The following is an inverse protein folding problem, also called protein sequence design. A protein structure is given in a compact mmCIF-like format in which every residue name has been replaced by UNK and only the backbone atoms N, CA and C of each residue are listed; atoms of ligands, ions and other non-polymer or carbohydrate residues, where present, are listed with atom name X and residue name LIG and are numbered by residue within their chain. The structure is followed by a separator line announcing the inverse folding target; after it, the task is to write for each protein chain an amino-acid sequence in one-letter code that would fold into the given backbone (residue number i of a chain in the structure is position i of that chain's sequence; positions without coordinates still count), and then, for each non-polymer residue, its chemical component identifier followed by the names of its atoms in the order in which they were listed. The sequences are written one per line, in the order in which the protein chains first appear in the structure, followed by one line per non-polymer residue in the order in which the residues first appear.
data_IF_589065343824
#
_entry.id   IF_589065343824
#
_cell.length_a   1.000
_cell.length_b   1.000
_cell.length_c   1.000
_cell.angle_alpha   90.00
_cell.angle_beta   90.00
_cell.angle_gamma   90.00
#
_symmetry.space_group_name_H-M   'P 1'
#
loop_
_entity.id
_entity.type
_entity.pdbx_description
1 polymer ?
#
# COMPACT_ATOMS: atom_id res chain seq x y z
N UNK A 1 -12.10 37.64 4.02
CA UNK A 1 -13.35 37.79 3.63
C UNK A 1 -14.25 36.34 2.98
N UNK A 2 -14.89 35.52 3.20
CA UNK A 2 -16.30 35.49 3.98
C UNK A 2 -16.58 34.21 4.52
N UNK A 3 -17.01 34.71 5.75
CA UNK A 3 -17.46 33.34 6.97
C UNK A 3 -18.62 33.43 7.37
N UNK A 4 -19.88 32.38 6.98
CA UNK A 4 -21.19 32.04 7.33
C UNK A 4 -21.53 31.21 6.97
N UNK A 5 -21.58 29.71 7.62
CA UNK A 5 -22.60 29.76 8.95
C UNK A 5 -24.13 28.98 8.26
N UNK A 6 -23.80 27.55 8.61
CA UNK A 6 -25.43 27.29 9.50
C UNK A 6 -25.46 26.25 10.49
N UNK A 7 -26.57 27.40 10.99
CA UNK A 7 -27.22 27.23 12.22
C UNK A 7 -28.12 25.93 12.68
N UNK A 8 -28.22 25.55 13.42
CA UNK A 8 -29.31 24.55 15.01
C UNK A 8 -30.35 24.20 13.88
N UNK A 9 -30.56 22.94 14.74
CA UNK A 9 -31.53 22.45 15.15
C UNK A 9 -31.75 21.61 15.59
N UNK A 10 -32.25 21.83 16.83
CA UNK A 10 -32.06 21.47 18.50
C UNK A 10 -33.15 20.75 18.32
N UNK A 11 -33.49 19.41 18.39
CA UNK A 11 -34.32 18.21 19.46
C UNK A 11 -34.35 17.83 20.65
N UNK A 12 -34.83 18.76 21.52
CA UNK A 12 -35.01 17.71 22.67
C UNK A 12 -36.35 17.42 22.88
N UNK A 13 -36.12 16.02 23.83
CA UNK A 13 -36.86 14.85 24.44
C UNK A 13 -36.69 14.14 25.23
N UNK A 14 -36.74 14.96 26.73
CA UNK A 14 -37.28 14.11 28.19
C UNK A 14 -35.97 12.91 28.55
N UNK A 15 -35.96 13.21 29.71
CA UNK A 15 -35.57 12.46 30.92
C UNK A 15 -36.28 11.93 31.19
N UNK A 16 -35.97 10.52 31.36
CA UNK A 16 -36.41 9.63 32.67
C UNK A 16 -35.69 8.31 32.89
N UNK A 17 -35.06 8.25 33.98
CA UNK A 17 -34.93 7.35 34.75
C UNK A 17 -35.06 5.78 34.87
N UNK A 18 -33.23 5.17 34.81
CA UNK A 18 -33.32 3.74 35.77
C UNK A 18 -33.86 2.52 35.14
N UNK A 19 -33.01 1.57 35.01
CA UNK A 19 -33.13 0.45 34.59
C UNK A 19 -31.98 -0.37 34.18
N UNK A 20 -31.25 -1.19 35.25
CA UNK A 20 -30.26 -1.99 34.86
C UNK A 20 -30.68 -3.49 34.27
N UNK A 21 -30.32 -3.39 32.75
CA UNK A 21 -30.57 -4.67 32.14
C UNK A 21 -29.52 -5.08 31.62
N UNK A 22 -29.64 -6.34 32.54
CA UNK A 22 -28.45 -6.80 31.83
C UNK A 22 -28.68 -8.01 30.58
N UNK A 23 -28.55 -7.62 29.58
CA UNK A 23 -29.21 -8.41 28.25
C UNK A 23 -27.68 -9.02 27.82
N UNK A 24 -27.88 -10.40 27.64
CA UNK A 24 -26.55 -11.04 26.87
C UNK A 24 -27.19 -11.22 25.60
N UNK A 25 -26.05 -10.52 24.95
CA UNK A 25 -26.69 -10.52 23.13
C UNK A 25 -25.89 -11.76 22.79
N UNK A 26 -25.90 -12.58 21.85
CA UNK A 26 -24.65 -13.56 21.67
C UNK A 26 -24.39 -13.05 20.54
N UNK A 27 -23.48 -12.94 19.68
CA UNK A 27 -22.76 -13.03 18.57
C UNK A 27 -22.53 -11.27 18.34
N UNK A 28 -21.32 -11.00 18.40
CA UNK A 28 -20.72 -9.68 17.80
C UNK A 28 -19.70 -10.03 17.81
N UNK A 29 -19.13 -9.66 16.63
CA UNK A 29 -18.00 -9.31 16.31
C UNK A 29 -16.82 -8.64 17.36
N UNK A 30 -15.68 -9.49 18.16
CA UNK A 30 -14.81 -8.45 18.56
C UNK A 30 -14.71 -7.49 17.96
N UNK A 31 -15.05 -6.17 18.58
CA UNK A 31 -13.85 -5.19 17.54
C UNK A 31 -12.93 -4.99 18.46
N UNK A 32 -11.67 -4.69 17.77
CA UNK A 32 -10.11 -5.06 17.86
C UNK A 32 -9.91 -4.10 18.29
N UNK A 33 -9.22 -3.62 19.84
CA UNK A 33 -9.41 -3.25 20.51
C UNK A 33 -7.69 -2.60 20.33
N UNK A 34 -7.21 -1.79 20.68
CA UNK A 34 -5.87 -1.11 20.29
C UNK A 34 -5.39 -0.50 21.42
N UNK A 35 -4.12 -0.87 21.90
CA UNK A 35 -3.79 0.16 22.71
C UNK A 35 -3.49 1.68 22.68
N UNK A 36 -4.08 2.50 23.56
CA UNK A 36 -4.02 3.73 23.10
C UNK A 36 -2.42 4.32 22.66
N UNK A 37 -1.48 4.01 23.54
CA UNK A 37 0.11 4.29 22.83
C UNK A 37 0.26 3.76 21.35
N UNK A 38 -0.19 2.59 21.05
CA UNK A 38 0.00 2.39 19.08
C UNK A 38 -1.07 3.26 19.14
N UNK A 39 -2.49 3.51 19.10
CA UNK A 39 -3.27 4.30 18.26
C UNK A 39 -2.45 5.75 17.85
N UNK A 40 -2.14 6.01 18.66
CA UNK A 40 -1.73 7.63 18.70
C UNK A 40 -0.41 7.54 17.74
N UNK A 41 0.71 6.74 17.97
CA UNK A 41 1.55 6.53 17.27
C UNK A 41 1.23 5.62 15.99
N UNK A 42 0.63 5.05 15.88
CA UNK A 42 0.33 4.79 14.13
C UNK A 42 -0.65 6.02 13.35
N UNK A 43 -0.91 7.04 14.04
CA UNK A 43 -1.37 8.50 13.57
C UNK A 43 -0.87 9.23 13.39
N UNK A 44 0.42 8.65 13.66
CA UNK A 44 1.80 9.79 13.43
C UNK A 44 2.02 11.14 14.55
N UNK A 45 1.28 11.42 15.89
CA UNK A 45 1.41 12.10 16.64
C UNK A 45 2.84 12.41 16.88
N UNK A 46 3.17 11.27 17.49
CA UNK A 46 5.25 11.27 17.86
C UNK A 46 5.47 10.06 17.70
N UNK A 47 6.27 9.54 18.48
CA UNK A 47 7.22 8.49 19.15
C UNK A 47 6.20 8.07 20.35
N UNK A 48 6.34 6.54 20.17
CA UNK A 48 5.65 6.06 20.93
C UNK A 48 5.94 6.69 22.78
N UNK A 49 7.64 6.88 22.77
CA UNK A 49 7.72 7.66 23.96
C UNK A 49 7.59 8.60 24.33
N UNK A 50 7.45 9.43 23.16
CA UNK A 50 6.78 10.40 23.54
C UNK A 50 5.05 10.95 24.05
N UNK A 51 4.85 10.11 23.22
CA UNK A 51 3.15 9.26 23.58
C UNK A 51 2.98 9.34 25.19
N UNK A 52 3.53 8.01 25.66
CA UNK A 52 3.09 7.50 26.71
C UNK A 52 3.58 8.36 27.81
N UNK A 53 4.78 9.99 27.41
CA UNK A 53 5.11 11.18 28.60
C UNK A 53 3.59 11.62 28.67
N UNK A 54 2.84 12.01 27.49
CA UNK A 54 1.85 12.99 26.98
C UNK A 54 0.50 12.36 27.26
N UNK A 55 0.33 11.20 27.12
CA UNK A 55 -1.04 10.51 27.82
C UNK A 55 -0.47 10.72 29.39
N UNK A 56 0.44 9.97 30.10
CA UNK A 56 0.57 10.74 31.84
C UNK A 56 0.66 11.41 32.10
N UNK A 57 0.76 12.77 31.17
CA UNK A 57 0.56 14.13 31.49
C UNK A 57 -1.04 14.80 31.25
N UNK A 58 -2.26 14.00 30.72
CA UNK A 58 -3.36 14.14 30.79
C UNK A 58 -3.50 15.03 29.71
N UNK A 59 -2.72 14.86 28.54
CA UNK A 59 -2.96 15.46 27.16
C UNK A 59 -4.00 15.23 26.40
N UNK A 60 -4.36 13.55 26.54
CA UNK A 60 -4.85 12.91 25.93
C UNK A 60 -6.76 12.24 26.03
N UNK A 61 -7.73 12.06 25.29
CA UNK A 61 -8.98 12.13 25.74
C UNK A 61 -9.36 11.25 25.15
N UNK A 62 -10.36 10.43 25.81
CA UNK A 62 -11.18 9.39 25.02
C UNK A 62 -12.53 9.21 25.37
N UNK A 63 -13.45 10.05 24.38
CA UNK A 63 -15.17 9.59 25.13
C UNK A 63 -15.09 10.57 25.84
N UNK A 64 -14.26 11.84 25.42
CA UNK A 64 -14.71 13.13 26.58
C UNK A 64 -13.77 13.09 27.88
N UNK A 65 -13.08 12.44 28.37
CA UNK A 65 -12.54 11.57 29.77
C UNK A 65 -11.09 11.30 29.04
N UNK A 66 -10.19 12.62 30.30
CA UNK A 66 -8.73 12.35 30.54
C UNK A 66 -8.45 11.06 30.64
N UNK A 67 -7.41 10.68 29.55
CA UNK A 67 -6.65 9.37 30.13
C UNK A 67 -5.23 9.67 30.53
N UNK A 68 -4.73 8.62 31.74
CA UNK A 68 -3.56 8.76 31.89
C UNK A 68 -2.81 7.96 32.20
N UNK A 69 -3.34 6.66 31.39
CA UNK A 69 -2.53 5.11 31.18
C UNK A 69 -2.44 4.63 29.55
N UNK A 70 -1.61 5.11 29.43
CA UNK A 70 -0.87 4.89 27.66
C UNK A 70 -1.10 3.12 27.22
N UNK A 71 -1.43 2.42 28.29
CA UNK A 71 -2.07 0.92 27.69
C UNK A 71 -3.33 0.69 28.13
N UNK A 72 -4.19 1.75 28.36
CA UNK A 72 -5.61 1.88 27.88
C UNK A 72 -5.93 1.06 26.22
N UNK A 73 -6.71 0.47 26.64
CA UNK A 73 -7.42 -0.09 25.19
C UNK A 73 -8.81 1.32 24.77
N UNK A 74 -8.68 1.48 23.22
CA UNK A 74 -9.88 2.36 22.46
C UNK A 74 -9.96 1.16 21.61
N UNK A 75 -11.59 1.19 21.07
CA UNK A 75 -12.15 0.69 20.18
C UNK A 75 -12.10 1.54 18.68
N UNK A 76 -12.79 1.29 17.81
CA UNK A 76 -12.87 2.00 16.26
C UNK A 76 -13.50 3.32 16.35
N UNK A 77 -14.53 2.74 17.33
CA UNK A 77 -15.69 3.58 17.57
C UNK A 77 -15.52 4.89 18.52
N UNK A 78 -14.35 4.98 19.44
CA UNK A 78 -14.24 5.59 20.58
C UNK A 78 -13.68 7.32 19.68
N UNK A 79 -14.23 8.47 20.19
CA UNK A 79 -13.30 9.30 20.00
C UNK A 79 -12.04 10.01 20.46
N UNK A 80 -10.73 9.67 20.05
CA UNK A 80 -9.84 10.06 21.21
C UNK A 80 -9.66 11.60 20.25
N UNK A 81 -9.21 12.15 21.45
CA UNK A 81 -8.68 13.88 21.28
C UNK A 81 -7.29 13.85 21.73
N UNK A 82 -6.15 14.52 21.21
CA UNK A 82 -4.72 15.01 21.58
C UNK A 82 -4.56 16.26 21.46
N UNK A 83 -4.77 17.14 22.76
CA UNK A 83 -4.58 18.57 23.35
C UNK A 83 -5.81 19.18 22.49
N UNK A 84 -7.31 18.49 22.73
CA UNK A 84 -8.58 18.45 22.40
C UNK A 84 -8.77 18.61 20.67
N UNK A 85 -7.47 18.23 19.74
CA UNK A 85 -7.93 18.24 18.08
C UNK A 85 -8.39 16.20 18.25
N UNK A 86 -9.37 16.30 17.61
CA UNK A 86 -9.87 14.76 17.24
C UNK A 86 -8.82 14.48 16.66
N UNK A 87 -8.71 12.72 16.66
CA UNK A 87 -7.72 12.18 16.15
C UNK A 87 -8.36 11.10 15.53
N UNK A 88 -8.76 11.21 14.30
CA UNK A 88 -9.42 10.30 13.37
C UNK A 88 -8.40 9.00 13.15
N UNK A 89 -9.06 7.68 13.42
CA UNK A 89 -8.48 6.38 13.07
C UNK A 89 -8.66 5.92 11.82
N UNK A 90 -7.85 5.86 11.09
CA UNK A 90 -7.92 4.81 9.34
C UNK A 90 -7.48 3.94 9.76
N UNK A 91 -8.05 2.55 9.93
CA UNK A 91 -7.39 1.28 10.08
C UNK A 91 -6.01 1.15 8.83
N UNK A 92 -6.90 1.24 7.78
CA UNK A 92 -6.00 0.93 6.57
C UNK A 92 -6.46 2.08 5.65
N UNK A 93 -5.16 2.00 4.75
CA UNK A 93 -4.64 2.93 4.10
C UNK A 93 -4.25 2.43 2.43
N UNK A 94 -4.55 2.68 1.30
CA UNK A 94 -3.59 2.25 0.22
C UNK A 94 -3.84 3.52 -1.11
N UNK A 95 -2.79 3.71 -1.24
CA UNK A 95 -2.34 4.44 -2.11
C UNK A 95 -1.64 3.61 -3.43
N UNK A 96 -2.08 3.74 -4.47
CA UNK A 96 -1.21 4.32 -5.40
C UNK A 96 -0.75 4.97 -6.25
N UNK A 97 0.70 4.29 -6.09
CA UNK A 97 1.86 5.37 -6.81
C UNK A 97 2.55 5.12 -7.91
N UNK A 98 2.58 6.16 -9.07
CA UNK A 98 3.60 6.05 -9.79
C UNK A 98 5.10 6.39 -9.72
N UNK A 99 5.95 5.17 -9.14
CA UNK A 99 6.78 4.93 -8.55
C UNK A 99 8.22 6.01 -9.89
N UNK A 100 8.54 7.18 -9.48
CA UNK A 100 9.56 7.23 -10.82
C UNK A 100 10.88 6.05 -10.69
N UNK A 101 11.82 6.43 -11.36
CA UNK A 101 12.77 6.28 -11.13
C UNK A 101 13.88 6.97 -10.63
N UNK A 102 14.77 6.55 -9.93
CA UNK A 102 15.79 7.07 -8.99
C UNK A 102 15.34 6.74 -7.49
N UNK A 103 14.47 6.32 -7.17
CA UNK A 103 13.96 6.20 -6.10
C UNK A 103 14.06 4.77 -5.55
N UNK A 104 13.93 4.49 -4.26
CA UNK A 104 14.00 3.14 -3.98
C UNK A 104 12.64 2.85 -3.34
N UNK A 105 12.36 1.47 -3.50
CA UNK A 105 11.22 0.75 -2.64
C UNK A 105 11.76 0.43 -1.02
N UNK A 106 11.61 0.90 -0.43
CA UNK A 106 11.93 0.88 1.27
C UNK A 106 11.28 1.86 1.93
N UNK A 107 11.31 1.25 3.17
CA UNK A 107 10.42 2.26 4.09
C UNK A 107 11.61 3.55 4.27
N UNK A 108 12.98 2.84 4.66
CA UNK A 108 14.04 4.34 4.65
C UNK A 108 15.11 3.53 4.53
N UNK A 109 15.80 4.70 3.97
CA UNK A 109 17.26 4.26 3.42
C UNK A 109 18.11 5.30 3.73
N UNK A 110 19.30 4.96 3.91
CA UNK A 110 20.22 6.26 4.17
C UNK A 110 20.96 6.80 3.29
N UNK A 111 20.94 6.51 2.39
CA UNK A 111 21.72 7.14 1.19
C UNK A 111 20.67 7.53 0.45
N UNK A 112 19.35 6.91 0.11
CA UNK A 112 19.02 7.21 -1.42
C UNK A 112 17.03 7.22 -0.28
N UNK A 113 16.74 8.58 -1.62
CA UNK A 113 15.44 8.84 -1.16
C UNK A 113 14.59 7.42 -1.51
N UNK A 114 13.46 7.37 -0.64
CA UNK A 114 12.49 6.07 -0.69
C UNK A 114 11.06 6.44 -1.11
N UNK A 115 10.37 5.59 -1.43
CA UNK A 115 8.87 5.88 -2.10
C UNK A 115 7.95 6.17 -0.76
N UNK A 116 7.88 5.96 0.31
CA UNK A 116 7.82 6.94 1.57
C UNK A 116 7.72 8.28 1.43
N UNK A 117 8.88 8.96 0.89
CA UNK A 117 9.23 10.15 1.24
C UNK A 117 8.37 10.97 0.23
N UNK A 118 7.88 10.11 -1.02
CA UNK A 118 7.50 10.63 -1.93
C UNK A 118 5.32 11.10 -1.61
N UNK A 119 5.11 10.27 -0.46
CA UNK A 119 3.43 10.47 0.12
C UNK A 119 3.95 11.70 1.03
N UNK A 120 3.32 12.75 0.84
CA UNK A 120 3.89 13.74 1.88
C UNK A 120 2.91 13.90 2.66
N UNK A 121 1.42 14.07 2.82
CA UNK A 121 0.14 13.81 3.56
C UNK A 121 0.22 12.44 3.66
N UNK A 122 0.75 11.50 3.99
CA UNK A 122 0.55 10.08 4.95
C UNK A 122 -0.40 10.25 6.13
N UNK A 123 -1.28 10.14 6.59
CA UNK A 123 -2.63 9.70 7.68
C UNK A 123 -2.18 8.74 8.10
N UNK A 124 -0.34 7.87 8.14
CA UNK A 124 -0.19 6.81 9.19
C UNK A 124 1.27 6.66 8.81
N UNK A 125 1.90 6.27 9.82
CA UNK A 125 3.64 5.90 9.63
C UNK A 125 4.45 4.95 9.39
N UNK A 126 2.94 3.70 9.81
CA UNK A 126 3.02 2.33 9.55
C UNK A 126 3.09 1.69 8.04
N UNK A 127 3.39 2.81 7.34
CA UNK A 127 3.03 2.51 5.67
C UNK A 127 4.58 1.39 5.28
N UNK A 128 3.88 0.81 4.21
CA UNK A 128 5.06 -0.10 3.50
C UNK A 128 4.69 -0.56 2.06
N UNK A 129 5.67 -0.25 1.13
CA UNK A 129 5.69 -0.76 -0.54
C UNK A 129 4.99 -2.37 -0.29
N UNK A 130 4.45 -2.54 -1.31
CA UNK A 130 3.94 -3.95 -1.60
C UNK A 130 4.78 -4.44 -2.74
N UNK A 131 5.83 -4.97 -2.34
CA UNK A 131 6.55 -5.39 -3.07
C UNK A 131 7.69 -4.33 -3.71
N UNK A 132 8.44 -4.75 -4.38
CA UNK A 132 9.78 -3.86 -4.54
C UNK A 132 9.92 -3.90 -6.47
N UNK A 133 10.15 -2.44 -6.75
CA UNK A 133 10.50 -2.07 -7.92
C UNK A 133 11.61 -1.29 -7.63
N UNK A 134 12.81 -2.27 -9.07
CA UNK A 134 14.08 -2.00 -8.26
C UNK A 134 14.49 -0.13 -8.68
N UNK A 135 15.06 0.59 -8.58
CA UNK A 135 15.82 1.79 -8.71
C UNK A 135 15.28 2.24 -9.94
N UNK A 136 15.20 2.15 -11.02
CA UNK A 136 15.58 2.64 -12.35
C UNK A 136 14.01 1.80 -12.69
N UNK A 137 13.62 0.99 -12.16
CA UNK A 137 12.27 0.74 -12.82
C UNK A 137 11.15 1.83 -12.31
N UNK A 138 9.99 2.05 -12.87
CA UNK A 138 9.27 2.88 -12.84
C UNK A 138 7.47 2.33 -13.12
N UNK A 139 6.55 3.31 -12.45
CA UNK A 139 5.47 2.65 -12.40
C UNK A 139 4.94 2.22 -11.35
N UNK A 140 3.61 1.09 -11.74
CA UNK A 140 2.72 0.96 -10.19
C UNK A 140 3.13 0.57 -9.04
N UNK A 141 3.38 0.76 -8.16
CA UNK A 141 3.73 0.75 -6.90
C UNK A 141 2.37 0.94 -5.60
N UNK A 142 1.75 -0.44 -5.24
CA UNK A 142 1.22 -0.31 -4.24
C UNK A 142 1.41 -0.26 -2.88
N UNK A 143 1.27 1.60 -1.82
CA UNK A 143 1.45 1.30 -0.35
C UNK A 143 0.43 1.06 0.13
N UNK A 144 1.09 0.77 1.35
CA UNK A 144 -0.51 0.10 2.32
C UNK A 144 0.10 0.06 3.82
N UNK A 145 -0.55 -0.44 4.55
CA UNK A 145 -0.48 -0.72 6.01
C UNK A 145 -0.81 -2.17 6.35
N UNK A 146 -1.47 -2.74 5.33
CA UNK A 146 -2.23 -3.81 5.65
C UNK A 146 -1.49 -4.71 5.04
N UNK A 147 -0.78 -5.80 5.75
CA UNK A 147 0.32 -7.10 5.84
C UNK A 147 -0.41 -7.90 5.18
N UNK A 148 -2.14 -8.51 5.56
CA UNK A 148 -2.41 -9.38 4.95
C UNK A 148 -2.75 -9.30 3.36
N UNK A 149 -2.97 -7.93 2.85
CA UNK A 149 -3.40 -8.49 1.42
C UNK A 149 -1.96 -8.15 0.78
N UNK A 150 -0.94 -7.45 1.34
CA UNK A 150 0.36 -7.57 0.89
C UNK A 150 1.19 -8.96 0.50
N UNK A 151 0.94 -10.10 1.76
CA UNK A 151 1.52 -11.23 1.48
C UNK A 151 0.69 -12.07 0.86
N UNK A 152 -0.98 -11.71 0.13
CA UNK A 152 -1.86 -12.18 -0.61
C UNK A 152 -1.04 -11.83 -2.04
N UNK A 153 -0.88 -10.67 -2.07
CA UNK A 153 -0.48 -10.25 -3.84
C UNK A 153 1.18 -10.41 -3.70
N UNK A 154 1.87 -10.59 -2.77
CA UNK A 154 3.19 -11.03 -2.83
C UNK A 154 3.40 -12.84 -3.15
N UNK A 155 2.56 -13.36 -2.66
CA UNK A 155 2.59 -14.95 -2.41
C UNK A 155 2.90 -15.72 -3.53
N UNK A 156 4.19 -16.66 -3.65
CA UNK A 156 4.63 -17.07 -5.23
C UNK A 156 3.38 -17.91 -5.15
N UNK A 157 2.71 -18.32 -4.36
CA UNK A 157 1.80 -19.63 -4.57
C UNK A 157 0.64 -19.15 -5.34
N UNK A 158 0.15 -17.75 -4.88
CA UNK A 158 -0.98 -17.44 -5.38
C UNK A 158 -1.10 -16.69 -7.43
N UNK A 159 0.17 -16.95 -7.39
CA UNK A 159 0.46 -16.39 -9.20
C UNK A 159 0.02 -15.23 -9.32
N UNK A 160 0.25 -14.15 -8.99
CA UNK A 160 -0.88 -12.79 -8.77
C UNK A 160 0.02 -12.14 -10.32
N UNK A 161 -0.53 -12.06 -11.35
CA UNK A 161 0.07 -11.42 -12.43
C UNK A 161 0.60 -10.29 -12.29
N UNK A 162 1.49 -9.47 -13.18
CA UNK A 162 2.60 -8.57 -12.86
C UNK A 162 2.81 -8.25 -14.27
N UNK A 163 2.25 -7.24 -15.16
CA UNK A 163 2.21 -6.74 -16.44
C UNK A 163 3.34 -5.61 -16.14
N UNK A 164 4.46 -5.63 -17.23
CA UNK A 164 5.41 -4.80 -17.37
C UNK A 164 5.46 -4.75 -18.85
N UNK A 165 5.77 -3.02 -18.99
CA UNK A 165 6.02 -2.70 -20.35
C UNK A 165 7.76 -2.39 -20.61
N UNK A 166 8.34 -2.44 -21.36
CA UNK A 166 9.75 -2.90 -21.31
C UNK A 166 10.03 -2.09 -22.72
N UNK A 167 11.44 -1.57 -22.35
CA UNK A 167 12.02 -1.21 -24.03
C UNK A 167 13.10 -2.05 -24.01
N UNK A 168 13.57 -2.84 -25.12
CA UNK A 168 14.36 -3.62 -25.19
C UNK A 168 15.69 -3.56 -26.53
N UNK A 169 16.57 -3.44 -26.00
CA UNK A 169 17.88 -3.24 -26.73
C UNK A 169 18.23 -4.87 -27.46
N UNK A 170 17.47 -4.94 -28.87
CA UNK A 170 17.96 -5.98 -29.84
C UNK A 170 16.56 -6.58 -30.14
N UNK A 171 16.34 -6.96 -31.33
CA UNK A 171 15.21 -7.85 -31.89
C UNK A 171 14.56 -8.56 -31.21
N UNK A 172 13.21 -8.40 -30.63
CA UNK A 172 12.81 -9.17 -30.14
C UNK A 172 11.54 -10.09 -30.85
N UNK A 173 11.79 -11.53 -30.84
CA UNK A 173 11.30 -12.05 -31.78
C UNK A 173 9.96 -13.17 -31.23
N UNK A 174 9.66 -14.09 -32.14
CA UNK A 174 8.50 -15.19 -31.80
C UNK A 174 9.47 -16.50 -30.83
N UNK A 175 10.51 -16.83 -31.02
CA UNK A 175 11.44 -17.29 -30.26
C UNK A 175 11.88 -16.70 -28.89
N UNK A 176 11.85 -15.55 -28.98
CA UNK A 176 11.74 -15.13 -27.09
C UNK A 176 10.68 -15.59 -26.98
N UNK A 177 9.42 -14.93 -27.67
CA UNK A 177 7.99 -15.39 -26.62
C UNK A 177 8.04 -17.06 -26.49
N UNK A 178 7.94 -17.83 -27.03
CA UNK A 178 8.62 -19.50 -26.91
C UNK A 178 9.29 -19.91 -25.81
N UNK A 179 10.89 -19.07 -25.71
CA UNK A 179 11.54 -19.55 -24.62
C UNK A 179 10.81 -18.71 -23.41
N UNK A 180 10.11 -17.26 -23.55
CA UNK A 180 9.61 -17.03 -22.29
C UNK A 180 8.30 -17.65 -22.02
N UNK A 181 7.58 -18.92 -22.48
CA UNK A 181 6.55 -18.96 -22.00
C UNK A 181 7.11 -20.61 -21.22
N UNK A 182 7.92 -21.03 -22.06
CA UNK A 182 8.93 -22.38 -21.00
C UNK A 182 9.34 -21.94 -19.81
N UNK A 183 9.81 -20.52 -19.65
CA UNK A 183 10.33 -20.09 -18.48
C UNK A 183 11.40 -20.36 -19.03
N UNK A 184 12.63 -19.13 -18.66
CA UNK A 184 14.17 -18.86 -19.33
C UNK A 184 14.78 -19.14 -17.58
N UNK A 185 16.32 -19.90 -17.77
CA UNK A 185 17.43 -20.07 -17.01
C UNK A 185 17.64 -18.25 -16.12
N UNK A 186 17.53 -17.77 -15.37
CA UNK A 186 18.37 -16.78 -14.88
C UNK A 186 19.07 -16.85 -13.68
N UNK A 187 19.92 -18.31 -13.51
CA UNK A 187 20.33 -18.59 -12.56
C UNK A 187 20.69 -19.73 -12.83
N UNK A 188 22.42 -20.40 -12.18
CA UNK A 188 22.27 -22.05 -12.61
C UNK A 188 21.49 -22.97 -11.99
N UNK A 189 20.82 -22.99 -11.20
CA UNK A 189 19.43 -23.71 -10.39
C UNK A 189 18.14 -23.27 -10.37
N UNK A 190 18.17 -21.87 -11.62
CA UNK A 190 16.54 -21.48 -11.43
C UNK A 190 15.91 -20.78 -12.32
N UNK A 191 14.99 -21.63 -13.24
CA UNK A 191 14.47 -21.50 -14.41
C UNK A 191 12.92 -20.87 -14.07
N UNK A 192 12.32 -19.46 -14.61
CA UNK A 192 11.57 -18.61 -13.81
C UNK A 192 10.05 -19.88 -14.65
N UNK A 193 8.78 -19.45 -14.04
CA UNK A 193 7.67 -19.59 -14.40
C UNK A 193 7.84 -19.33 -15.66
N UNK A 194 6.87 -19.54 -16.58
CA UNK A 194 6.26 -19.20 -18.04
C UNK A 194 5.76 -18.26 -17.58
N UNK A 195 6.20 -17.61 -18.72
CA UNK A 195 5.88 -15.52 -18.53
C UNK A 195 4.99 -15.45 -20.46
N UNK A 196 4.08 -14.59 -20.25
CA UNK A 196 3.35 -14.14 -21.72
C UNK A 196 4.24 -12.97 -21.92
N UNK A 197 4.75 -12.77 -23.05
CA UNK A 197 5.80 -12.16 -23.72
C UNK A 197 4.67 -12.00 -25.17
N UNK A 198 4.12 -10.49 -25.25
CA UNK A 198 3.46 -9.72 -26.37
C UNK A 198 4.73 -8.96 -26.75
N UNK A 199 5.18 -9.21 -28.70
CA UNK A 199 5.78 -7.75 -28.77
C UNK A 199 4.68 -7.04 -29.31
N UNK A 200 4.86 -5.83 -28.86
CA UNK A 200 4.50 -4.70 -29.52
C UNK A 200 5.28 -3.32 -30.81
N UNK A 201 6.79 -3.68 -31.20
CA UNK A 201 7.38 -3.10 -31.20
C UNK A 201 8.73 -4.38 -31.93
N UNK A 202 9.15 -4.60 -32.91
CA UNK A 202 10.15 -5.15 -33.03
C UNK A 202 11.29 -4.79 -34.00
N UNK A 203 12.07 -3.99 -33.49
CA UNK A 203 13.67 -3.53 -34.12
C UNK A 203 14.78 -3.27 -33.30
N UNK A 204 15.51 -2.60 -33.52
CA UNK A 204 17.09 -2.62 -33.05
C UNK A 204 16.18 -2.11 -31.37
N UNK A 205 15.57 -1.39 -31.24
CA UNK A 205 14.77 -1.69 -29.87
C UNK A 205 13.48 -2.17 -29.93
N UNK A 206 13.57 -3.08 -29.22
CA UNK A 206 11.97 -3.32 -29.20
C UNK A 206 10.80 -2.87 -28.12
N UNK A 207 9.71 -3.00 -28.43
CA UNK A 207 8.92 -2.62 -27.32
C UNK A 207 7.89 -3.94 -26.73
N UNK A 208 7.77 -4.15 -25.62
CA UNK A 208 7.16 -5.26 -24.91
C UNK A 208 6.29 -5.31 -23.91
N UNK A 209 5.32 -5.99 -23.89
CA UNK A 209 4.76 -6.17 -22.97
C UNK A 209 5.04 -7.51 -22.09
N UNK A 210 5.40 -7.98 -20.59
CA UNK A 210 5.70 -8.84 -20.22
C UNK A 210 4.91 -9.19 -18.82
N UNK A 211 4.37 -10.37 -18.81
CA UNK A 211 3.12 -10.94 -17.82
C UNK A 211 3.95 -11.79 -17.01
N UNK A 212 4.21 -11.70 -16.15
CA UNK A 212 5.20 -12.48 -15.04
C UNK A 212 4.17 -13.20 -13.65
N UNK A 213 4.39 -13.95 -13.15
CA UNK A 213 3.89 -14.13 -11.82
C UNK A 213 4.33 -14.50 -10.66
N UNK A 214 5.68 -14.21 -10.58
CA UNK A 214 6.63 -13.98 -9.68
C UNK A 214 7.56 -12.74 -9.24
N UNK A 215 8.40 -12.88 -8.72
CA UNK A 215 9.13 -11.51 -8.58
C UNK A 215 10.39 -11.66 -8.13
N UNK A 216 11.87 -12.07 -8.50
CA UNK A 216 12.91 -12.43 -8.46
C UNK A 216 13.59 -10.95 -8.61
N UNK A 217 14.72 -11.15 -7.95
CA UNK A 217 15.78 -10.09 -7.76
C UNK A 217 16.01 -9.71 -9.55
N UNK A 218 15.74 -8.38 -9.86
CA UNK A 218 15.87 -8.05 -11.50
C UNK A 218 15.30 -8.84 -12.48
N UNK A 219 14.49 -10.25 -12.00
CA UNK A 219 13.94 -11.20 -13.01
C UNK A 219 13.75 -10.51 -14.48
N UNK A 220 12.84 -10.25 -14.39
CA UNK A 220 13.08 -9.18 -16.23
C UNK A 220 14.20 -9.00 -16.98
N UNK A 221 14.59 -8.11 -16.03
CA UNK A 221 16.30 -7.69 -16.73
C UNK A 221 16.99 -8.89 -17.29
N UNK A 222 17.30 -10.02 -16.36
CA UNK A 222 17.94 -11.19 -16.69
C UNK A 222 17.18 -12.23 -17.26
N UNK A 223 16.30 -12.15 -17.38
CA UNK A 223 15.14 -13.01 -18.49
C UNK A 223 15.84 -12.59 -19.64
N UNK A 224 15.59 -10.99 -20.12
CA UNK A 224 15.78 -10.85 -21.34
C UNK A 224 17.58 -11.00 -21.62
N UNK A 225 18.22 -10.67 -20.64
CA UNK A 225 19.81 -10.99 -20.23
C UNK A 225 20.35 -12.72 -20.88
N UNK A 226 19.52 -13.51 -20.66
CA UNK A 226 19.72 -14.56 -20.92
C UNK A 226 19.30 -15.16 -22.02
N UNK A 227 18.49 -14.03 -22.48
CA UNK A 227 18.19 -14.12 -24.27
C UNK A 227 19.29 -12.84 -25.12
N UNK A 228 20.21 -12.91 -24.50
CA UNK A 228 21.58 -12.06 -25.36
C UNK A 228 20.80 -10.62 -25.71
N UNK A 229 19.92 -9.86 -24.92
CA UNK A 229 19.15 -8.53 -25.15
C UNK A 229 19.06 -7.73 -23.33
N UNK A 230 19.29 -6.63 -24.02
CA UNK A 230 19.49 -6.27 -22.84
C UNK A 230 17.66 -4.65 -22.58
N UNK A 231 17.31 -4.66 -21.32
CA UNK A 231 16.11 -4.08 -20.48
C UNK A 231 16.41 -2.41 -20.47
N UNK A 232 16.85 -1.68 -21.40
CA UNK A 232 16.75 -0.45 -21.27
C UNK A 232 15.84 1.02 -20.68
N UNK A 233 14.56 0.36 -20.65
CA UNK A 233 13.99 1.04 -19.85
C UNK A 233 12.43 0.12 -19.56
N UNK A 234 11.80 -0.14 -18.28
CA UNK A 234 11.17 -1.19 -17.50
C UNK A 234 9.81 -0.37 -16.29
N UNK A 235 8.99 -0.47 -16.86
CA UNK A 235 7.63 0.12 -16.25
C UNK A 235 6.42 -0.59 -16.08
N UNK A 236 6.55 -0.96 -14.63
CA UNK A 236 5.12 -1.78 -14.01
C UNK A 236 3.57 -1.04 -14.74
N UNK A 237 2.75 -1.84 -15.23
CA UNK A 237 1.77 -1.42 -15.54
C UNK A 237 0.17 -1.96 -14.67
N UNK A 238 0.40 -2.87 -14.14
CA UNK A 238 -0.50 -3.86 -13.43
C UNK A 238 0.23 -4.84 -12.15
N UNK A 239 -0.80 -4.77 -11.53
CA UNK A 239 -0.40 -6.03 -10.40
C UNK A 239 -1.54 -6.52 -9.95
N UNK A 240 -1.86 -7.89 -10.13
CA UNK A 240 -3.53 -8.70 -10.44
C UNK A 240 -4.49 -7.59 -11.12
N UNK A 241 -5.38 -7.27 -10.29
CA UNK A 241 -6.79 -6.34 -11.45
C UNK A 241 -6.04 -4.93 -11.25
N UNK A 242 -5.50 -4.45 -10.92
CA UNK A 242 -5.11 -3.15 -10.52
C UNK A 242 -3.99 -2.93 -11.48
N UNK A 243 -4.51 -1.77 -12.11
CA UNK A 243 -3.73 -0.85 -13.36
C UNK A 243 -3.48 0.20 -12.62
N UNK A 244 -2.21 0.82 -12.97
CA UNK A 244 -1.43 2.20 -12.72
C UNK A 244 -2.61 3.56 -13.79
N UNK A 245 -3.13 4.16 -12.88
CA UNK A 245 -3.47 5.74 -13.33
C UNK A 245 -2.84 5.72 -14.79
N UNK A 246 -3.56 6.46 -15.72
CA UNK A 246 -2.90 7.48 -16.56
C UNK A 246 -3.07 8.44 -16.23
N UNK A 247 -3.49 9.24 -15.56
CA UNK A 247 -3.86 10.15 -14.97
C UNK A 247 -2.53 10.84 -14.26
N UNK A 248 -1.82 10.10 -13.23
CA UNK A 248 -0.64 9.44 -12.93
C UNK A 248 0.79 10.30 -13.59
N UNK A 249 1.21 11.32 -13.16
CA UNK A 249 2.67 11.13 -13.50
C UNK A 249 3.73 10.88 -12.59
N UNK A 250 5.21 10.30 -13.05
CA UNK A 250 5.97 9.77 -12.24
C UNK A 250 6.33 10.73 -11.14
N UNK A 251 6.06 9.78 -9.83
CA UNK A 251 6.06 10.54 -8.50
C UNK A 251 4.65 11.28 -7.86
N UNK A 252 3.50 10.64 -8.90
CA UNK A 252 2.52 11.29 -8.35
C UNK A 252 1.51 10.15 -7.68
N UNK A 253 1.33 10.14 -6.10
CA UNK A 253 0.06 8.82 -6.16
C UNK A 253 -1.61 9.58 -5.62
N UNK A 254 -2.25 8.73 -5.21
CA UNK A 254 -3.50 8.97 -5.36
C UNK A 254 -4.08 7.85 -4.18
N UNK A 255 -5.17 8.17 -3.37
CA UNK A 255 -5.66 7.01 -2.19
C UNK A 255 -6.56 5.54 -3.63
N UNK A 256 -6.34 4.58 -3.13
CA UNK A 256 -7.07 3.93 -4.13
C UNK A 256 -8.45 3.74 -4.06
N UNK A 257 -9.50 3.77 -4.77
CA UNK A 257 -11.59 3.41 -4.53
C UNK A 257 -11.67 1.88 -3.67
N UNK A 258 -12.45 2.29 -3.62
CA UNK A 258 -13.48 0.85 -2.91
C UNK A 258 -13.47 0.26 -3.84
N UNK A 259 -13.51 -0.04 -5.13
CA UNK A 259 -13.96 -1.02 -6.21
C UNK A 259 -12.46 -1.32 -6.14
N UNK A 260 -11.08 -0.92 -6.25
CA UNK A 260 -9.78 -1.29 -6.15
C UNK A 260 -9.21 -1.82 -5.83
N UNK A 261 -9.75 -1.39 -4.24
CA UNK A 261 -9.72 -2.33 -2.84
C UNK A 261 -10.37 -4.02 -3.26
N UNK A 262 -11.48 -3.52 -3.71
CA UNK A 262 -12.53 -4.86 -3.63
C UNK A 262 -11.42 -5.81 -5.00
N UNK A 263 -11.16 -5.51 -6.13
CA UNK A 263 -10.29 -5.98 -7.18
C UNK A 263 -9.09 -6.66 -6.02
N UNK A 264 -8.40 -5.85 -5.67
CA UNK A 264 -6.96 -6.25 -4.95
C UNK A 264 -7.32 -7.76 -4.47
N UNK A 265 -8.66 -7.29 -3.37
CA UNK A 265 -8.67 -8.55 -2.69
C UNK A 265 -9.26 -9.69 -3.32
N UNK A 266 -10.19 -10.12 -4.41
CA UNK A 266 -9.98 -10.66 -5.06
C UNK A 266 -9.30 -11.24 -5.88
N UNK A 267 -8.06 -11.18 -6.15
CA UNK A 267 -6.93 -11.69 -6.93
C UNK A 267 -6.42 -12.65 -6.49
N UNK A 268 -7.39 -14.10 -7.64
CA UNK A 268 -6.63 -15.04 -6.99
C UNK A 268 -5.18 -15.70 -7.64
#
# INVERSE_FOLDING_TARGET
FICRAYHNMVYMVGVNSNKKVVGRSAGGDMAVQIRLDKFLADMGIGTRSEIKQWIRKGRVKVNHMVITKPESKVAPDDTVCFDDVRVSYQSLVYYMLYKPAGVVSATRDKVSRTVLDLITDRQRKDLFPVGRLDKDTEGLLLITNDGELAHQLLSPKKHVDKVYYAKVKGKVTGEDTEAFLEGVMIEEDYRTLPAKLTILASDAVSEVELTIQEGKFHQVKRMFEAMGKEVIYLKRLSMGNLRLDEGLKPGEYRELTKEEIALLRNTR
#
